data_IF_563678368882
#
_entry.id   IF_563678368882
#
_cell.length_a   1.000
_cell.length_b   1.000
_cell.length_c   1.000
_cell.angle_alpha   90.00
_cell.angle_beta   90.00
_cell.angle_gamma   90.00
#
_symmetry.space_group_name_H-M   'P 1'
#
loop_
_entity.id
_entity.type
_entity.pdbx_description
1 polymer ?
#
# COMPACT_ATOMS: atom_id res chain seq x y z
N UNK A 1 12.40 -15.36 -22.44
CA UNK A 1 12.84 -16.65 -22.90
C UNK A 1 14.02 -17.59 -23.02
N UNK A 2 15.18 -17.05 -22.45
CA UNK A 2 16.25 -17.64 -21.97
C UNK A 2 16.01 -18.70 -21.00
N UNK A 3 15.43 -18.93 -20.89
CA UNK A 3 15.02 -20.38 -19.50
C UNK A 3 14.20 -21.28 -20.48
N UNK A 4 13.82 -21.05 -21.95
CA UNK A 4 12.80 -22.03 -22.79
C UNK A 4 13.52 -22.99 -23.23
N UNK A 5 13.83 -24.20 -22.99
CA UNK A 5 15.04 -24.86 -22.74
C UNK A 5 14.47 -26.12 -23.86
N UNK A 6 13.02 -26.37 -23.23
CA UNK A 6 12.42 -28.13 -23.27
C UNK A 6 10.95 -27.85 -23.34
N UNK A 7 10.15 -28.58 -24.85
CA UNK A 7 8.75 -28.68 -24.59
C UNK A 7 8.10 -29.83 -25.57
N UNK A 8 7.23 -30.43 -25.62
CA UNK A 8 6.73 -31.23 -25.82
C UNK A 8 7.88 -32.90 -25.94
N UNK A 9 9.08 -32.74 -25.32
CA UNK A 9 10.14 -33.69 -25.30
C UNK A 9 11.34 -33.11 -26.52
N UNK A 10 10.60 -32.24 -27.06
CA UNK A 10 11.63 -31.46 -28.02
C UNK A 10 12.94 -30.69 -26.98
N UNK A 11 13.96 -30.74 -27.57
CA UNK A 11 14.96 -29.23 -26.93
C UNK A 11 15.07 -28.18 -27.90
N UNK A 12 14.92 -26.91 -27.43
CA UNK A 12 15.21 -25.54 -28.06
C UNK A 12 16.20 -24.60 -27.47
N UNK A 13 17.16 -24.50 -28.58
CA UNK A 13 18.14 -23.56 -28.17
C UNK A 13 18.25 -22.43 -28.90
N UNK A 14 18.27 -21.15 -27.90
CA UNK A 14 18.08 -20.09 -28.07
C UNK A 14 19.04 -19.26 -28.76
N UNK A 15 19.25 -19.53 -30.28
CA UNK A 15 20.56 -19.05 -31.28
C UNK A 15 20.93 -17.61 -31.33
N UNK A 16 19.59 -16.77 -31.20
CA UNK A 16 20.20 -15.48 -31.22
C UNK A 16 18.96 -14.93 -30.19
N UNK A 17 18.86 -13.48 -29.90
CA UNK A 17 17.88 -12.62 -29.39
C UNK A 17 18.46 -11.28 -29.62
N UNK A 18 17.32 -10.58 -30.38
CA UNK A 18 17.31 -9.32 -30.72
C UNK A 18 16.08 -8.71 -30.69
N UNK A 19 16.16 -7.23 -29.21
CA UNK A 19 17.83 -7.12 -28.52
C UNK A 19 18.45 -8.04 -27.73
N UNK A 20 19.18 -7.88 -27.31
CA UNK A 20 19.97 -8.79 -26.12
C UNK A 20 18.67 -8.99 -25.00
N UNK A 21 18.51 -10.52 -24.47
CA UNK A 21 18.27 -10.92 -23.56
C UNK A 21 18.38 -9.75 -21.88
N UNK A 22 19.39 -8.84 -22.19
CA UNK A 22 19.46 -7.90 -20.78
C UNK A 22 19.01 -6.66 -21.49
N UNK A 23 19.72 -5.55 -22.57
CA UNK A 23 18.33 -4.98 -23.31
C UNK A 23 16.57 -5.31 -23.33
N UNK A 24 16.49 -6.35 -23.73
CA UNK A 24 14.77 -6.59 -23.40
C UNK A 24 14.74 -6.77 -22.02
N UNK A 25 15.03 -7.24 -21.21
CA UNK A 25 14.54 -7.17 -19.51
C UNK A 25 14.90 -5.86 -19.15
N UNK A 26 15.93 -4.90 -19.39
CA UNK A 26 15.86 -3.78 -19.49
C UNK A 26 15.18 -2.76 -19.82
N UNK A 27 14.40 -2.54 -21.31
CA UNK A 27 12.95 -2.25 -21.42
C UNK A 27 11.77 -2.82 -21.11
N UNK A 28 12.07 -4.09 -20.77
CA UNK A 28 11.23 -4.45 -19.66
C UNK A 28 10.37 -3.63 -18.51
N UNK A 29 11.51 -3.59 -17.95
CA UNK A 29 11.68 -2.95 -16.58
C UNK A 29 11.41 -1.08 -17.03
N UNK A 30 11.92 -0.59 -17.86
CA UNK A 30 11.84 0.33 -18.20
C UNK A 30 10.04 0.41 -18.55
N UNK A 31 10.09 0.00 -19.43
CA UNK A 31 8.55 -0.08 -19.87
C UNK A 31 7.02 -0.26 -18.33
N UNK A 32 7.95 -1.44 -17.65
CA UNK A 32 6.83 -1.04 -15.83
C UNK A 32 6.68 0.68 -15.31
N UNK A 33 7.82 1.15 -15.69
CA UNK A 33 8.17 2.14 -14.81
C UNK A 33 7.64 3.79 -15.70
N UNK A 34 7.73 3.45 -17.68
CA UNK A 34 7.02 4.14 -18.34
C UNK A 34 5.85 4.07 -18.13
N UNK A 35 4.99 3.06 -17.71
CA UNK A 35 3.69 2.62 -17.52
C UNK A 35 3.29 3.44 -16.53
N UNK A 36 3.44 3.49 -15.32
CA UNK A 36 3.15 3.84 -14.17
C UNK A 36 3.16 5.64 -13.76
N UNK A 37 4.13 6.13 -14.66
CA UNK A 37 4.56 7.35 -15.12
C UNK A 37 3.60 7.44 -16.03
N UNK A 38 2.86 7.17 -16.75
CA UNK A 38 1.89 7.64 -17.59
C UNK A 38 0.63 7.45 -17.42
N UNK A 39 0.41 6.20 -16.52
CA UNK A 39 -0.79 5.79 -15.63
C UNK A 39 -0.87 6.66 -14.27
N UNK A 40 -0.57 7.35 -13.87
CA UNK A 40 -0.58 8.14 -12.32
C UNK A 40 -1.63 8.50 -11.96
N UNK A 41 -2.89 9.00 -13.38
CA UNK A 41 -4.26 8.88 -12.84
C UNK A 41 -4.93 8.19 -12.78
N UNK A 42 -4.80 6.65 -12.91
CA UNK A 42 -5.46 5.44 -12.60
C UNK A 42 -4.78 5.04 -11.07
N UNK A 43 -3.67 5.53 -11.03
CA UNK A 43 -3.46 4.79 -9.60
C UNK A 43 -3.36 6.09 -8.90
N UNK A 44 -3.85 7.64 -9.14
CA UNK A 44 -4.25 8.28 -8.48
C UNK A 44 -5.79 7.98 -7.80
N UNK A 45 -6.47 7.87 -8.82
CA UNK A 45 -8.26 7.39 -8.74
C UNK A 45 -8.54 6.54 -8.39
N UNK A 46 -7.73 5.36 -8.46
CA UNK A 46 -7.68 4.23 -7.59
C UNK A 46 -7.66 4.03 -6.34
N UNK A 47 -6.35 4.40 -6.08
CA UNK A 47 -5.60 4.76 -4.67
C UNK A 47 -7.04 5.88 -4.07
N UNK A 48 -7.89 6.31 -4.60
CA UNK A 48 -8.98 7.49 -3.88
C UNK A 48 -10.16 5.86 -3.57
N UNK A 49 -10.26 5.24 -5.05
CA UNK A 49 -11.46 4.48 -4.58
C UNK A 49 -11.25 3.30 -4.22
N UNK A 50 -9.86 2.79 -3.39
CA UNK A 50 -9.39 1.58 -2.49
C UNK A 50 -9.66 2.68 -1.07
N UNK A 51 -9.40 3.19 -1.04
CA UNK A 51 -9.56 4.35 0.17
C UNK A 51 -10.82 4.00 0.54
N UNK A 52 -11.59 4.67 -0.43
CA UNK A 52 -13.22 4.72 0.19
C UNK A 52 -13.88 3.17 0.38
N UNK A 53 -13.27 2.40 -0.40
CA UNK A 53 -13.75 1.17 -0.16
C UNK A 53 -13.53 1.06 1.57
N UNK A 54 -11.69 0.57 1.96
CA UNK A 54 -11.52 0.56 3.14
C UNK A 54 -11.44 1.51 3.98
N UNK A 55 -12.34 2.57 3.67
CA UNK A 55 -12.26 3.88 5.00
C UNK A 55 -12.75 3.64 6.00
N UNK A 56 -14.46 2.44 6.22
CA UNK A 56 -14.92 2.68 7.39
C UNK A 56 -14.03 1.53 8.16
N UNK A 57 -13.28 1.05 8.06
CA UNK A 57 -12.93 0.14 8.71
C UNK A 57 -10.90 0.43 9.64
N UNK A 58 -10.61 1.59 8.98
CA UNK A 58 -9.47 2.40 9.76
C UNK A 58 -10.28 3.16 11.17
N UNK A 59 -9.77 3.21 12.06
CA UNK A 59 -8.39 1.95 12.71
C UNK A 59 -8.97 0.72 13.39
N UNK A 60 -8.35 0.07 12.92
CA UNK A 60 -8.36 -1.34 13.54
C UNK A 60 -7.89 -1.80 14.64
N UNK A 61 -8.79 -1.67 15.88
CA UNK A 61 -8.46 -1.62 16.95
C UNK A 61 -7.59 -3.50 17.01
N UNK A 62 -6.58 -3.63 17.58
CA UNK A 62 -6.29 -4.35 17.98
C UNK A 62 -5.64 -6.12 17.17
N UNK A 63 -4.58 -5.06 15.99
CA UNK A 63 -4.08 -6.52 15.13
C UNK A 63 -3.49 -7.66 16.07
N UNK A 64 -2.74 -7.34 17.44
CA UNK A 64 -1.64 -7.55 17.94
C UNK A 64 -1.84 -9.10 18.17
N UNK A 65 -3.14 -9.67 18.08
CA UNK A 65 -3.57 -10.67 18.22
C UNK A 65 -2.98 -12.01 17.01
N UNK A 66 -2.82 -11.02 15.36
CA UNK A 66 -2.02 -11.90 14.14
C UNK A 66 -0.80 -11.99 14.46
N UNK A 67 -0.28 -11.16 15.27
CA UNK A 67 1.47 -11.08 15.66
C UNK A 67 1.73 -11.77 16.42
N UNK A 68 1.08 -12.52 17.36
CA UNK A 68 1.17 -12.91 18.77
C UNK A 68 1.44 -14.85 18.68
N UNK A 69 1.01 -15.62 17.43
CA UNK A 69 0.92 -16.64 17.19
C UNK A 69 2.20 -17.33 16.58
N UNK A 70 2.18 -18.45 17.82
CA UNK A 70 3.33 -18.73 17.65
C UNK A 70 3.66 -19.57 16.02
N UNK A 71 3.30 -19.98 15.56
CA UNK A 71 3.17 -20.55 14.05
C UNK A 71 2.79 -20.05 12.76
N UNK A 72 3.63 -20.34 11.62
CA UNK A 72 3.20 -19.61 10.60
C UNK A 72 1.62 -20.09 10.12
N UNK A 73 1.00 -21.16 10.28
CA UNK A 73 -0.24 -21.17 10.12
C UNK A 73 -1.14 -20.48 11.17
N UNK A 74 -0.96 -20.41 12.30
CA UNK A 74 -2.23 -19.36 12.81
C UNK A 74 -2.17 -17.81 13.13
N UNK A 75 -0.51 -17.90 12.29
CA UNK A 75 -0.76 -16.20 11.81
C UNK A 75 -1.57 -15.93 10.46
N UNK A 76 -1.74 -17.02 9.43
CA UNK A 76 -2.24 -17.16 8.49
C UNK A 76 -3.71 -16.68 8.67
N UNK A 77 -4.01 -18.13 9.64
CA UNK A 77 -5.57 -18.13 10.12
C UNK A 77 -6.19 -17.00 10.59
N UNK A 78 -5.62 -16.80 11.62
CA UNK A 78 -5.91 -15.06 12.51
C UNK A 78 -5.77 -13.96 11.50
N UNK A 79 -4.71 -13.95 10.46
CA UNK A 79 -4.52 -13.16 9.37
C UNK A 79 -6.36 -13.12 7.89
N UNK A 80 -6.56 -14.68 7.85
CA UNK A 80 -7.60 -14.73 7.18
C UNK A 80 -8.94 -14.06 7.50
N UNK A 81 -8.99 -14.68 9.04
CA UNK A 81 -10.14 -14.58 9.90
C UNK A 81 -10.45 -12.75 10.09
N UNK A 82 -9.59 -12.20 10.52
CA UNK A 82 -9.59 -10.74 10.51
C UNK A 82 -10.24 -10.36 8.85
N UNK A 83 -9.80 -10.70 8.06
CA UNK A 83 -10.40 -10.42 6.54
C UNK A 83 -11.81 -10.70 6.78
N UNK A 84 -12.32 -11.41 6.60
CA UNK A 84 -13.46 -12.28 6.75
C UNK A 84 -14.39 -10.84 7.39
N UNK A 85 -13.99 -11.32 8.79
CA UNK A 85 -14.78 -9.91 9.40
C UNK A 85 -14.94 -8.66 9.30
N UNK A 86 -13.72 -8.21 8.70
CA UNK A 86 -13.84 -6.66 7.89
C UNK A 86 -14.96 -6.60 6.94
N UNK A 87 -14.72 -8.04 6.20
CA UNK A 87 -15.82 -8.20 4.99
C UNK A 87 -17.24 -7.68 5.62
N UNK A 88 -17.47 -8.51 6.49
CA UNK A 88 -19.25 -8.64 7.19
C UNK A 88 -19.40 -7.28 7.66
N UNK A 89 -17.82 -7.02 8.36
CA UNK A 89 -18.62 -5.52 9.08
C UNK A 89 -18.57 -4.13 7.70
N UNK A 90 -18.05 -4.39 6.51
CA UNK A 90 -18.15 -3.70 5.81
C UNK A 90 -19.87 -3.78 5.23
N UNK A 91 -20.31 -4.91 4.98
CA UNK A 91 -21.76 -5.38 4.67
C UNK A 91 -23.11 -5.05 5.85
N UNK A 92 -22.13 -5.24 6.75
CA UNK A 92 -23.77 -5.11 7.99
C UNK A 92 -23.68 -3.74 8.98
N UNK A 93 -22.18 -2.86 9.14
CA UNK A 93 -22.31 -1.94 9.82
C UNK A 93 -21.74 -0.60 8.70
N UNK A 94 -21.32 -0.75 8.26
CA UNK A 94 -20.83 0.61 7.15
C UNK A 94 -21.03 1.06 5.95
N UNK A 95 -22.01 2.25 6.50
CA UNK A 95 -22.24 2.92 5.81
C UNK A 95 -21.72 3.58 3.78
N UNK A 96 -20.70 3.97 4.62
CA UNK A 96 -19.46 4.66 3.19
C UNK A 96 -18.91 3.25 2.63
N UNK A 97 -18.51 2.50 3.03
CA UNK A 97 -17.59 1.34 2.52
C UNK A 97 -18.85 0.62 1.65
N UNK A 98 -19.84 0.51 2.27
CA UNK A 98 -21.03 -0.23 1.82
C UNK A 98 -21.80 0.75 0.56
N UNK A 99 -21.92 1.98 0.27
CA UNK A 99 -22.41 2.67 -0.48
C UNK A 99 -20.83 2.85 -1.48
N UNK A 100 -20.12 2.76 -1.71
CA UNK A 100 -18.75 2.83 -2.15
C UNK A 100 -18.89 1.34 -2.98
N UNK A 101 -19.34 -0.11 -2.45
CA UNK A 101 -18.73 -0.97 -2.81
C UNK A 101 -20.14 -1.24 -3.85
N UNK A 102 -21.21 -0.73 -3.40
CA UNK A 102 -22.46 -0.97 -4.38
C UNK A 102 -22.16 0.07 -5.93
N UNK A 103 -22.04 1.06 -5.57
CA UNK A 103 -21.31 1.92 -6.87
C UNK A 103 -20.61 1.35 -7.64
N UNK A 104 -19.02 0.80 -7.11
CA UNK A 104 -18.17 -0.16 -8.22
C UNK A 104 -18.91 -1.40 -8.41
N UNK A 105 -19.80 -2.08 -7.75
CA UNK A 105 -20.53 -3.33 -8.33
C UNK A 105 -21.25 -3.13 -9.74
N UNK A 106 -22.28 -1.62 -9.27
CA UNK A 106 -23.27 -1.26 -10.12
C UNK A 106 -22.26 -1.12 -11.47
N UNK A 107 -21.01 -0.39 -11.59
CA UNK A 107 -20.57 -0.13 -12.56
C UNK A 107 -19.69 -1.18 -13.24
N UNK A 108 -18.71 -2.26 -12.39
CA UNK A 108 -18.71 -3.83 -12.82
C UNK A 108 -19.76 -4.26 -14.08
N UNK A 109 -20.98 -4.42 -13.07
CA UNK A 109 -21.70 -4.60 -14.03
C UNK A 109 -22.50 -4.10 -15.27
N UNK A 110 -22.10 -2.75 -15.54
CA UNK A 110 -22.47 -2.03 -16.27
C UNK A 110 -21.16 -1.93 -17.81
N UNK A 111 -19.96 -1.88 -17.09
CA UNK A 111 -18.71 -1.99 -17.74
C UNK A 111 -18.68 -3.35 -19.09
N UNK A 112 -19.20 -4.37 -18.43
CA UNK A 112 -18.89 -5.70 -18.72
C UNK A 112 -20.11 -5.95 -20.32
N UNK A 113 -19.23 -6.08 -21.36
CA UNK A 113 -19.73 -5.99 -22.68
C UNK A 113 -21.16 -6.77 -23.01
N UNK A 114 -21.92 -5.93 -23.66
CA UNK A 114 -23.16 -6.57 -24.17
C UNK A 114 -23.53 -7.29 -24.53
N UNK A 115 -22.54 -8.10 -25.46
CA UNK A 115 -22.52 -9.55 -26.19
C UNK A 115 -22.68 -10.17 -25.07
N UNK A 116 -21.90 -10.30 -23.83
CA UNK A 116 -22.09 -11.11 -22.94
C UNK A 116 -23.34 -10.98 -22.00
N UNK A 117 -24.30 -12.61 -22.04
CA UNK A 117 -25.47 -12.83 -21.49
C UNK A 117 -25.84 -11.97 -20.16
N UNK A 118 -26.78 -11.31 -19.79
CA UNK A 118 -27.03 -10.47 -19.02
C UNK A 118 -27.14 -11.82 -17.60
N UNK A 119 -27.11 -12.63 -17.41
CA UNK A 119 -26.27 -13.47 -16.12
C UNK A 119 -25.61 -13.63 -15.86
N UNK A 120 -24.43 -13.69 -16.70
CA UNK A 120 -23.09 -13.66 -17.14
C UNK A 120 -22.71 -12.39 -16.77
N UNK A 121 -22.79 -11.47 -17.12
CA UNK A 121 -22.67 -10.06 -17.03
C UNK A 121 -22.40 -9.54 -15.25
N UNK A 122 -23.92 -10.08 -14.92
CA UNK A 122 -23.74 -10.04 -13.65
C UNK A 122 -22.93 -10.87 -12.55
N UNK A 123 -22.78 -12.50 -13.10
CA UNK A 123 -21.74 -13.13 -12.31
C UNK A 123 -20.32 -12.70 -12.41
N UNK A 124 -20.00 -11.64 -13.38
CA UNK A 124 -18.39 -11.26 -14.17
C UNK A 124 -18.29 -9.84 -13.19
N UNK A 125 -19.31 -9.10 -13.11
CA UNK A 125 -19.35 -7.58 -12.60
C UNK A 125 -19.40 -8.12 -10.89
N UNK A 126 -19.71 -9.36 -10.02
CA UNK A 126 -19.98 -9.67 -8.86
C UNK A 126 -18.22 -9.96 -8.84
N UNK A 127 -17.93 -11.13 -9.36
CA UNK A 127 -16.66 -11.64 -8.92
C UNK A 127 -15.41 -10.15 -9.22
N UNK A 128 -15.93 -9.78 -9.87
CA UNK A 128 -14.56 -8.61 -10.17
C UNK A 128 -15.08 -7.23 -8.86
N UNK A 129 -15.99 -6.72 -8.66
CA UNK A 129 -16.11 -6.22 -7.63
C UNK A 129 -15.99 -6.57 -5.88
N UNK A 130 -15.84 -8.00 -5.69
CA UNK A 130 -15.36 -8.65 -4.89
C UNK A 130 -14.13 -8.66 -4.50
N UNK A 131 -13.34 -8.84 -6.17
CA UNK A 131 -11.94 -9.06 -5.55
C UNK A 131 -10.93 -8.14 -5.70
N UNK A 132 -11.79 -6.73 -6.09
CA UNK A 132 -11.55 -5.07 -5.63
C UNK A 132 -11.56 -4.88 -3.88
N UNK A 133 -13.01 -5.37 -3.47
CA UNK A 133 -13.47 -4.82 -2.00
C UNK A 133 -11.88 -5.65 -1.54
N UNK A 134 -12.00 -7.07 -1.87
CA UNK A 134 -11.49 -8.15 -0.95
C UNK A 134 -9.84 -7.54 -1.21
N UNK A 135 -8.98 -7.11 -2.05
CA UNK A 135 -7.86 -6.61 -2.27
C UNK A 135 -7.68 -5.40 -1.28
N UNK A 136 -9.26 -4.47 -1.03
CA UNK A 136 -8.70 -2.78 -0.83
C UNK A 136 -8.47 -3.38 0.74
N UNK A 137 -9.29 -4.53 1.46
CA UNK A 137 -9.16 -5.08 2.76
C UNK A 137 -8.11 -5.64 3.02
N UNK A 138 -7.49 -6.28 1.95
CA UNK A 138 -6.41 -7.23 2.47
C UNK A 138 -5.08 -6.40 2.55
N UNK A 139 -5.16 -4.74 1.60
CA UNK A 139 -4.25 -4.27 1.49
C UNK A 139 -3.80 -3.08 2.45
N UNK A 140 -4.76 -2.78 3.44
CA UNK A 140 -5.60 -1.77 4.31
C UNK A 140 -4.72 -2.81 5.79
N UNK A 141 -5.27 -3.84 5.68
CA UNK A 141 -4.63 -4.38 7.09
C UNK A 141 -3.23 -4.99 6.54
N UNK A 142 -2.41 -5.22 5.46
CA UNK A 142 -1.28 -5.33 5.80
C UNK A 142 -0.59 -4.15 5.76
N UNK A 143 -0.72 -2.92 5.38
CA UNK A 143 -0.32 -1.76 6.08
C UNK A 143 -0.53 -1.02 7.28
N UNK A 144 -1.91 -1.65 8.00
CA UNK A 144 -2.03 -1.77 9.45
C UNK A 144 -1.25 -2.56 9.96
N UNK A 145 -0.75 -3.88 9.74
CA UNK A 145 0.24 -4.62 9.73
C UNK A 145 1.63 -4.29 10.19
N UNK A 146 1.45 -3.49 8.67
CA UNK A 146 2.76 -2.78 8.68
C UNK A 146 3.50 -1.53 10.04
N UNK A 147 2.26 -0.81 10.10
CA UNK A 147 2.40 -0.09 10.78
C UNK A 147 2.87 -0.37 12.46
N UNK A 148 1.95 -1.27 12.65
CA UNK A 148 2.15 -1.94 14.00
C UNK A 148 3.11 -2.64 14.34
N UNK A 149 3.85 -3.51 13.09
CA UNK A 149 5.62 -3.95 13.18
C UNK A 149 6.24 -2.92 13.64
N UNK A 150 6.12 -1.78 12.70
CA UNK A 150 7.24 -0.26 12.93
C UNK A 150 7.13 -0.30 14.37
N UNK A 151 5.73 -0.05 14.99
CA UNK A 151 5.66 0.79 16.37
C UNK A 151 6.52 -0.27 17.14
N UNK A 152 6.47 -1.63 17.40
CA UNK A 152 6.45 -2.81 17.92
C UNK A 152 8.08 -2.78 17.88
N UNK A 153 8.44 -2.37 16.94
CA UNK A 153 10.12 -2.31 16.88
C UNK A 153 10.51 -0.78 16.68
N UNK A 154 10.09 -0.27 17.82
CA UNK A 154 10.57 1.23 18.04
C UNK A 154 11.32 2.04 16.81
N UNK A 155 10.23 1.65 15.33
CA UNK A 155 10.82 2.56 14.28
C UNK A 155 9.65 3.56 14.18
N UNK A 156 8.41 3.62 14.91
CA UNK A 156 7.25 3.95 14.98
C UNK A 156 6.96 4.64 16.43
N UNK A 157 6.62 5.69 16.88
CA UNK A 157 6.13 5.82 18.15
C UNK A 157 6.71 5.17 19.55
N UNK A 158 8.03 6.06 19.73
CA UNK A 158 8.92 5.68 20.45
C UNK A 158 9.09 6.65 22.19
N UNK A 159 8.23 8.26 21.85
CA UNK A 159 8.62 8.68 22.76
C UNK A 159 7.69 10.23 22.58
N UNK A 160 7.09 10.57 22.54
CA UNK A 160 5.58 10.90 22.67
C UNK A 160 5.34 11.95 21.56
N UNK A 161 4.79 13.20 21.78
CA UNK A 161 4.56 14.74 20.27
C UNK A 161 6.16 14.96 19.96
N UNK A 162 6.44 14.93 18.40
CA UNK A 162 7.56 15.10 18.03
C UNK A 162 8.57 13.91 18.00
N UNK A 163 7.98 12.39 17.62
CA UNK A 163 8.78 11.94 17.90
C UNK A 163 9.41 11.50 16.16
N UNK A 164 8.71 11.62 15.48
CA UNK A 164 9.50 11.61 14.15
C UNK A 164 10.43 12.87 13.44
N UNK A 165 10.21 13.98 14.06
CA UNK A 165 11.25 15.13 14.26
C UNK A 165 11.98 14.91 15.54
N UNK A 166 11.81 14.00 16.34
CA UNK A 166 13.17 13.99 17.15
C UNK A 166 14.40 12.89 16.33
N UNK A 167 13.23 11.76 16.04
CA UNK A 167 14.31 10.82 15.51
C UNK A 167 15.27 11.44 14.10
N UNK A 168 14.55 11.93 13.14
CA UNK A 168 14.64 12.96 11.88
C UNK A 168 15.97 13.42 12.11
N UNK A 169 16.10 14.56 13.65
CA UNK A 169 16.98 15.55 13.90
C UNK A 169 18.39 14.53 14.27
N UNK A 170 18.15 13.56 15.11
CA UNK A 170 19.30 12.21 15.32
C UNK A 170 19.92 11.62 14.13
N UNK A 171 19.08 10.99 13.26
CA UNK A 171 19.63 10.73 12.13
C UNK A 171 20.06 11.72 11.68
N UNK A 172 20.05 13.49 11.29
CA UNK A 172 20.59 14.24 10.50
C UNK A 172 22.10 14.23 11.20
N UNK A 173 22.17 14.26 12.50
CA UNK A 173 22.99 14.55 13.47
C UNK A 173 24.31 13.87 13.00
N UNK A 174 23.61 12.01 12.79
CA UNK A 174 24.85 11.42 13.12
C UNK A 174 25.35 10.84 11.50
N UNK A 175 24.33 11.46 10.57
CA UNK A 175 24.93 11.06 9.34
C UNK A 175 24.85 12.24 8.37
N UNK A 176 24.77 13.29 8.72
CA UNK A 176 24.85 14.84 7.73
C UNK A 176 25.05 15.73 9.34
N UNK A 177 27.12 15.68 9.85
CA UNK A 177 27.35 16.96 10.52
C UNK A 177 27.33 18.11 9.63
N UNK A 178 27.01 19.02 10.51
CA UNK A 178 27.34 20.77 9.85
C UNK A 178 28.08 21.16 10.56
N UNK A 179 29.59 20.56 10.18
CA UNK A 179 30.89 21.07 10.28
C UNK A 179 31.04 23.09 10.07
N UNK A 180 30.29 23.78 9.37
CA UNK A 180 30.02 25.11 9.10
C UNK A 180 29.32 25.66 9.58
N UNK A 181 28.28 24.86 10.25
CA UNK A 181 27.49 25.72 10.96
C UNK A 181 26.23 26.25 9.92
N UNK A 182 25.89 25.99 9.36
CA UNK A 182 25.18 26.24 8.18
C UNK A 182 23.37 26.31 8.43
N UNK A 183 23.12 25.42 9.09
CA UNK A 183 21.87 25.17 9.76
C UNK A 183 21.87 26.00 10.85
N UNK A 184 22.79 26.03 12.04
CA UNK A 184 22.54 27.22 12.81
C UNK A 184 22.21 28.39 11.88
N UNK A 185 23.11 29.07 10.55
CA UNK A 185 22.92 29.86 10.10
C UNK A 185 21.40 30.04 9.47
N UNK A 186 20.94 29.28 9.31
CA UNK A 186 19.90 29.14 8.35
C UNK A 186 19.01 29.43 9.29
N UNK A 187 18.67 28.34 10.41
CA UNK A 187 17.47 28.73 11.65
C UNK A 187 17.95 30.06 12.28
N UNK A 188 18.78 30.82 12.27
CA UNK A 188 18.79 32.33 12.64
C UNK A 188 18.03 33.36 11.38
N UNK A 189 18.66 32.93 10.54
CA UNK A 189 18.21 33.95 9.07
C UNK A 189 16.41 33.95 9.09
N UNK A 190 16.43 32.56 9.56
CA UNK A 190 14.62 32.56 8.88
C UNK A 190 13.85 32.67 10.37
N UNK A 191 14.38 33.29 11.76
CA UNK A 191 13.91 33.39 13.09
C UNK A 191 13.16 32.36 13.60
N UNK A 192 13.89 30.96 13.17
CA UNK A 192 13.61 29.96 14.06
C UNK A 192 12.28 28.94 12.92
N UNK A 193 12.18 29.53 11.65
CA UNK A 193 11.15 28.98 10.79
C UNK A 193 11.33 27.89 10.00
N UNK A 194 12.64 27.80 9.80
CA UNK A 194 13.28 26.50 9.15
C UNK A 194 12.90 25.48 10.26
N UNK A 195 12.98 25.14 11.38
CA UNK A 195 13.28 23.74 11.87
C UNK A 195 11.40 23.82 12.46
N UNK A 196 10.66 25.13 12.46
CA UNK A 196 9.49 24.82 13.01
C UNK A 196 8.52 23.95 11.85
N UNK A 197 9.40 24.54 10.30
CA UNK A 197 8.09 24.66 9.38
C UNK A 197 8.39 22.62 9.11
N UNK A 198 9.51 22.26 9.37
CA UNK A 198 9.74 21.09 9.49
C UNK A 198 9.41 20.07 10.21
N UNK A 199 9.52 20.65 11.70
CA UNK A 199 8.93 20.34 12.56
C UNK A 199 7.24 19.75 12.86
N UNK A 200 6.62 20.47 12.43
CA UNK A 200 5.05 20.68 12.13
C UNK A 200 4.92 20.31 10.92
N UNK A 201 5.19 19.87 10.00
CA UNK A 201 5.53 19.18 8.80
C UNK A 201 5.22 17.82 9.31
N UNK A 202 6.42 17.30 10.18
CA UNK A 202 6.71 15.86 9.95
C UNK A 202 5.57 15.73 11.62
N UNK A 203 5.22 16.69 12.42
CA UNK A 203 4.04 16.09 13.87
C UNK A 203 2.44 16.11 12.88
N UNK A 204 2.25 16.55 11.38
CA UNK A 204 1.07 16.03 10.61
C UNK A 204 1.45 14.51 10.35
N UNK A 205 2.34 14.54 10.32
CA UNK A 205 2.42 12.58 9.95
C UNK A 205 2.78 11.82 11.19
N UNK A 206 3.49 12.49 12.95
CA UNK A 206 3.51 11.88 13.22
C UNK A 206 2.01 10.93 13.93
N UNK A 207 2.09 10.10 14.31
CA UNK A 207 0.90 9.21 14.90
C UNK A 207 0.76 9.31 16.16
N UNK A 208 -0.68 10.26 16.49
CA UNK A 208 -0.61 10.68 17.79
C UNK A 208 -0.45 9.59 18.71
N UNK A 209 0.69 9.56 19.91
CA UNK A 209 0.73 8.31 20.95
C UNK A 209 -0.82 8.84 22.08
N UNK A 210 -1.80 8.22 21.54
CA UNK A 210 -2.99 7.91 23.11
C UNK A 210 -2.28 8.03 24.33
N UNK A 211 -2.58 8.80 24.81
CA UNK A 211 -1.65 9.27 26.36
C UNK A 211 -3.31 8.60 27.23
#
# INVERSE_FOLDING_TARGET
FSGFRKFYGTSYEMKAAYPSCEDSSNIALGNILKFRKKNWQFDFIGGIIYFVLAFSMFPQCQLNHILREDSFSGHLKSFFSTVLDALLYVLENSYVSLAGALVLLIAAICFVPSKVSRKKRVIIGFIHAFSHVSAALILMLLLELGVEMCIRHKLLATSGYHTLYKWYRQMEMEHFPDPTGLRARIEQWTFGLYPACIKYLMSAFDVPEVG
#
